data_IF_401586574360
#
_entry.id   IF_401586574360
#
_cell.length_a   1.000
_cell.length_b   1.000
_cell.length_c   1.000
_cell.angle_alpha   90.00
_cell.angle_beta   90.00
_cell.angle_gamma   90.00
#
_symmetry.space_group_name_H-M   'P 1'
#
loop_
_entity.id
_entity.type
_entity.pdbx_description
1 polymer ?
#
# COMPACT_ATOMS: atom_id res chain seq x y z
N UNK A 1 -5.36 -7.72 -28.58
CA UNK A 1 -6.41 -6.69 -29.11
C UNK A 1 -7.82 -7.60 -27.97
N UNK A 2 -8.47 -6.63 -27.26
CA UNK A 2 -9.92 -7.05 -27.12
C UNK A 2 -10.66 -7.46 -28.46
N UNK A 3 -10.81 -8.49 -28.40
CA UNK A 3 -11.92 -8.96 -29.14
C UNK A 3 -13.51 -8.50 -29.18
N UNK A 4 -14.16 -7.59 -29.59
CA UNK A 4 -15.14 -7.46 -29.41
C UNK A 4 -16.12 -7.72 -30.86
N UNK A 5 -17.78 -8.03 -30.89
CA UNK A 5 -18.74 -8.35 -31.47
C UNK A 5 -19.20 -6.53 -32.43
N UNK A 6 -18.83 -6.29 -33.72
CA UNK A 6 -19.35 -4.91 -34.49
C UNK A 6 -20.95 -5.37 -35.10
N UNK A 7 -21.56 -4.53 -34.43
CA UNK A 7 -23.16 -4.30 -35.23
C UNK A 7 -23.06 -3.89 -36.56
N UNK A 8 -24.12 -4.34 -37.64
CA UNK A 8 -23.99 -3.29 -38.95
C UNK A 8 -23.68 -2.35 -39.21
N UNK A 9 -23.74 -0.96 -38.56
CA UNK A 9 -23.20 -0.18 -38.59
C UNK A 9 -21.67 0.17 -38.15
N UNK A 10 -20.31 -0.75 -37.58
CA UNK A 10 -19.64 -0.71 -37.33
C UNK A 10 -19.38 -0.73 -35.62
N UNK A 11 -20.51 -0.45 -35.38
CA UNK A 11 -20.40 -0.01 -33.98
C UNK A 11 -20.30 -0.91 -32.63
N UNK A 12 -19.61 -0.74 -31.90
CA UNK A 12 -19.17 -2.34 -30.81
C UNK A 12 -20.50 -2.55 -30.05
N UNK A 13 -20.71 -3.79 -29.89
CA UNK A 13 -21.61 -3.98 -28.84
C UNK A 13 -21.46 -4.96 -28.04
N UNK A 14 -22.21 -4.58 -26.35
CA UNK A 14 -22.00 -4.98 -25.68
C UNK A 14 -23.32 -5.25 -24.72
N UNK A 15 -23.41 -6.51 -24.18
CA UNK A 15 -24.56 -6.92 -23.67
C UNK A 15 -26.14 -6.61 -24.27
N UNK A 16 -25.96 -6.90 -25.48
CA UNK A 16 -26.88 -6.82 -26.85
C UNK A 16 -27.36 -5.34 -26.82
N UNK A 17 -26.31 -4.13 -26.82
CA UNK A 17 -26.54 -2.40 -26.79
C UNK A 17 -25.72 -2.25 -27.54
N UNK A 18 -25.81 -1.44 -28.43
CA UNK A 18 -24.51 -0.41 -29.02
C UNK A 18 -24.00 0.91 -28.54
N UNK A 19 -22.89 0.62 -28.65
CA UNK A 19 -21.87 1.87 -28.35
C UNK A 19 -21.30 2.52 -29.38
N UNK A 20 -20.87 3.94 -29.38
CA UNK A 20 -20.07 4.89 -30.11
C UNK A 20 -18.62 4.02 -30.19
N UNK A 21 -18.84 3.97 -28.47
CA UNK A 21 -16.84 3.53 -28.98
C UNK A 21 -17.07 3.03 -27.51
N UNK A 22 -15.77 1.91 -27.28
CA UNK A 22 -15.24 0.64 -26.05
C UNK A 22 -15.06 1.44 -24.78
N UNK A 23 -14.09 2.39 -24.84
CA UNK A 23 -13.38 3.27 -24.12
C UNK A 23 -14.23 4.52 -24.31
N UNK A 24 -14.36 5.02 -22.45
CA UNK A 24 -14.40 6.28 -22.79
C UNK A 24 -14.13 6.93 -21.59
N UNK A 25 -14.26 8.35 -20.75
CA UNK A 25 -14.62 8.87 -19.62
C UNK A 25 -15.67 8.71 -19.42
N UNK A 26 -15.68 8.79 -17.75
CA UNK A 26 -16.83 8.40 -16.86
C UNK A 26 -18.03 8.96 -16.77
N UNK A 27 -17.84 10.30 -17.44
CA UNK A 27 -19.15 10.72 -17.88
C UNK A 27 -19.74 10.15 -19.26
N UNK A 28 -19.10 9.82 -20.55
CA UNK A 28 -19.25 9.15 -21.59
C UNK A 28 -20.28 8.07 -21.07
N UNK A 29 -19.52 7.06 -20.42
CA UNK A 29 -20.21 5.83 -19.75
C UNK A 29 -21.40 5.66 -19.09
N UNK A 30 -21.36 7.05 -18.06
CA UNK A 30 -22.56 7.26 -17.67
C UNK A 30 -23.85 8.16 -18.56
N UNK A 31 -23.40 8.61 -19.40
CA UNK A 31 -24.38 9.22 -20.06
C UNK A 31 -24.83 7.84 -21.17
N UNK A 32 -23.92 6.90 -21.48
CA UNK A 32 -24.47 6.07 -22.50
C UNK A 32 -24.02 5.73 -23.95
N UNK A 33 -22.57 6.67 -23.81
CA UNK A 33 -21.88 6.71 -25.35
C UNK A 33 -20.82 5.24 -25.35
N UNK A 34 -20.16 5.45 -24.11
CA UNK A 34 -19.34 4.32 -23.88
C UNK A 34 -19.65 3.43 -23.33
N UNK A 35 -19.13 2.17 -22.94
CA UNK A 35 -19.47 1.11 -22.40
C UNK A 35 -18.51 1.09 -21.32
N UNK A 36 -17.59 0.85 -21.47
CA UNK A 36 -16.36 0.96 -20.02
C UNK A 36 -15.51 2.09 -20.37
N UNK A 37 -14.62 2.92 -18.86
CA UNK A 37 -14.08 3.54 -18.88
C UNK A 37 -11.99 2.77 -19.23
N UNK A 38 -11.30 3.76 -19.69
CA UNK A 38 -9.76 2.75 -19.72
C UNK A 38 -9.70 2.03 -18.52
N UNK A 39 -10.10 2.33 -17.35
CA UNK A 39 -9.84 0.83 -15.93
C UNK A 39 -11.00 0.36 -16.09
N UNK A 40 -11.60 -0.21 -17.11
CA UNK A 40 -12.25 -1.42 -17.09
C UNK A 40 -14.03 -1.09 -16.31
N UNK A 41 -14.46 0.47 -16.03
CA UNK A 41 -15.55 0.41 -14.74
C UNK A 41 -16.90 0.75 -16.15
N UNK A 42 -17.65 -0.01 -15.88
CA UNK A 42 -19.05 -0.04 -16.27
C UNK A 42 -19.78 1.32 -15.72
N UNK A 43 -21.36 1.35 -16.20
CA UNK A 43 -22.32 2.18 -15.82
C UNK A 43 -22.07 1.78 -14.14
N UNK A 44 -22.39 0.45 -14.20
CA UNK A 44 -22.90 -0.13 -12.85
C UNK A 44 -22.14 -0.08 -11.64
N UNK A 45 -20.76 0.47 -12.27
CA UNK A 45 -19.79 0.68 -11.19
C UNK A 45 -19.35 2.32 -11.09
N UNK A 46 -20.71 2.78 -11.34
CA UNK A 46 -20.47 4.48 -10.99
C UNK A 46 -21.76 5.18 -10.53
N UNK A 47 -21.14 6.06 -9.31
CA UNK A 47 -23.10 6.73 -9.33
C UNK A 47 -22.09 8.26 -9.25
N UNK A 48 -23.43 8.94 -9.09
CA UNK A 48 -22.94 10.91 -8.93
C UNK A 48 -23.10 10.89 -7.82
N UNK A 49 -22.32 11.80 -6.89
CA UNK A 49 -21.88 12.10 -5.53
C UNK A 49 -22.82 13.37 -5.90
N UNK A 50 -23.18 13.95 -4.56
CA UNK A 50 -24.14 15.19 -3.75
C UNK A 50 -23.58 16.40 -4.96
N UNK A 51 -22.11 16.39 -4.89
CA UNK A 51 -21.42 17.79 -6.24
C UNK A 51 -21.57 17.62 -7.38
N UNK A 52 -22.53 15.97 -7.75
CA UNK A 52 -22.87 15.92 -9.32
C UNK A 52 -21.66 15.07 -10.27
N UNK A 53 -20.13 15.29 -9.51
CA UNK A 53 -19.29 14.10 -10.23
C UNK A 53 -19.46 13.02 -10.35
N UNK A 54 -19.51 12.35 -11.41
CA UNK A 54 -18.82 10.59 -11.68
C UNK A 54 -17.88 10.30 -11.26
N UNK A 55 -18.21 9.53 -10.02
CA UNK A 55 -17.10 8.72 -9.16
C UNK A 55 -17.64 7.34 -9.19
N UNK A 56 -16.51 6.47 -9.01
CA UNK A 56 -16.36 5.16 -9.01
C UNK A 56 -17.26 4.67 -7.49
N UNK A 57 -18.19 3.77 -7.36
CA UNK A 57 -19.04 3.60 -6.33
C UNK A 57 -18.42 2.84 -5.13
N UNK A 58 -17.08 1.76 -5.60
CA UNK A 58 -16.03 0.94 -4.55
C UNK A 58 -15.71 2.31 -3.75
N UNK A 59 -14.71 3.27 -4.54
CA UNK A 59 -13.86 4.38 -3.42
C UNK A 59 -14.85 5.70 -2.68
N UNK A 60 -15.91 5.73 -3.33
CA UNK A 60 -16.76 6.42 -2.56
C UNK A 60 -17.87 5.53 -1.14
N UNK A 61 -17.75 4.48 -1.24
CA UNK A 61 -18.17 3.58 -0.18
C UNK A 61 -16.64 3.88 0.99
N UNK A 62 -16.04 3.09 0.38
CA UNK A 62 -14.31 2.81 0.94
C UNK A 62 -13.70 4.57 1.83
N UNK A 63 -14.33 5.30 1.34
CA UNK A 63 -13.91 6.74 1.55
C UNK A 63 -14.77 6.89 3.02
N UNK A 64 -16.47 6.46 2.72
CA UNK A 64 -16.97 7.25 3.90
C UNK A 64 -16.94 6.08 5.10
N UNK A 65 -16.22 4.92 4.85
CA UNK A 65 -16.09 3.88 5.82
C UNK A 65 -14.76 4.15 6.83
N UNK A 66 -13.52 4.46 5.57
CA UNK A 66 -12.30 4.34 6.45
C UNK A 66 -11.82 5.46 6.95
N UNK A 67 -12.65 6.94 6.47
CA UNK A 67 -12.70 7.90 7.34
C UNK A 67 -10.82 8.38 8.02
N UNK A 68 -10.22 8.09 7.23
CA UNK A 68 -8.64 8.11 7.06
C UNK A 68 -7.96 9.40 7.83
N UNK A 69 -8.59 10.40 7.04
CA UNK A 69 -7.57 11.94 7.65
C UNK A 69 -8.21 11.97 9.39
N UNK A 70 -9.83 11.79 9.23
CA UNK A 70 -10.52 11.84 10.90
C UNK A 70 -9.75 10.92 11.84
N UNK A 71 -9.29 9.65 11.69
CA UNK A 71 -8.88 8.80 12.12
C UNK A 71 -7.15 8.97 12.31
N UNK A 72 -6.38 9.61 11.38
CA UNK A 72 -5.30 10.26 11.80
C UNK A 72 -5.13 11.29 12.33
N UNK A 73 -6.42 11.81 13.25
CA UNK A 73 -6.71 13.05 13.93
C UNK A 73 -6.55 14.34 13.10
N UNK A 74 -7.01 14.27 11.69
CA UNK A 74 -6.93 15.90 10.87
C UNK A 74 -8.77 15.94 10.72
N UNK A 75 -8.68 17.16 10.43
CA UNK A 75 -10.31 17.53 10.27
C UNK A 75 -10.36 19.13 9.86
N UNK A 76 -11.46 19.39 9.54
CA UNK A 76 -11.59 20.87 9.44
C UNK A 76 -12.42 21.44 10.50
N UNK A 77 -12.25 22.97 10.90
CA UNK A 77 -13.23 23.76 11.86
C UNK A 77 -13.59 25.15 10.98
N UNK A 78 -15.24 25.47 11.42
CA UNK A 78 -15.23 26.64 10.72
C UNK A 78 -14.73 27.66 10.92
N UNK A 79 -14.71 28.87 10.59
CA UNK A 79 -14.13 29.79 10.24
C UNK A 79 -12.41 29.66 10.32
N UNK A 80 -11.72 28.61 10.52
CA UNK A 80 -10.23 28.13 10.30
C UNK A 80 -10.23 27.96 9.07
N UNK A 81 -8.95 28.28 7.64
CA UNK A 81 -9.02 28.02 6.63
C UNK A 81 -7.79 26.72 6.63
N UNK A 82 -8.12 25.52 5.70
CA UNK A 82 -6.98 24.28 5.84
C UNK A 82 -7.77 23.35 7.12
N UNK A 83 -6.76 22.56 6.90
CA UNK A 83 -6.47 21.42 7.88
C UNK A 83 -6.27 21.78 9.40
N UNK A 84 -6.99 21.25 10.46
CA UNK A 84 -6.71 20.84 11.57
C UNK A 84 -6.89 19.88 12.61
N UNK A 85 -5.49 19.85 13.40
CA UNK A 85 -5.32 18.88 14.26
C UNK A 85 -6.65 18.68 15.11
N UNK A 86 -7.20 17.31 14.83
CA UNK A 86 -8.30 16.97 16.13
C UNK A 86 -7.70 16.44 17.22
N UNK A 87 -7.93 17.28 18.26
CA UNK A 87 -6.73 16.96 19.57
C UNK A 87 -6.91 15.19 20.10
N UNK A 88 -5.52 14.90 20.51
CA UNK A 88 -5.32 12.96 21.03
C UNK A 88 -5.74 12.37 20.26
N UNK A 89 -4.63 12.23 18.93
CA UNK A 89 -4.60 10.78 17.85
C UNK A 89 -5.03 9.69 19.38
N UNK A 90 -5.88 8.90 18.47
CA UNK A 90 -6.76 7.91 19.20
C UNK A 90 -5.93 6.85 19.16
N UNK A 91 -4.41 6.84 18.73
CA UNK A 91 -3.09 5.99 19.17
C UNK A 91 -2.93 6.15 20.57
N UNK A 92 -3.86 5.86 21.41
CA UNK A 92 -4.03 5.07 23.26
C UNK A 92 -1.89 4.59 22.72
N UNK A 93 -1.37 5.73 23.53
CA UNK A 93 0.16 4.82 23.82
C UNK A 93 0.14 3.57 24.27
N UNK A 94 0.28 2.77 23.16
CA UNK A 94 0.39 1.43 23.53
C UNK A 94 1.36 1.38 24.24
N UNK A 95 1.57 1.37 25.16
CA UNK A 95 2.36 0.90 26.63
C UNK A 95 2.93 -0.61 25.85
N UNK A 96 3.83 -0.45 25.47
CA UNK A 96 4.44 -1.90 25.58
C UNK A 96 4.67 -2.49 26.50
N UNK A 97 3.83 -3.36 27.29
CA UNK A 97 4.05 -3.96 28.40
C UNK A 97 5.10 -4.81 28.32
N UNK A 98 6.20 -4.37 28.91
CA UNK A 98 7.40 -4.53 28.66
C UNK A 98 7.19 -6.22 28.55
N UNK A 99 8.60 -6.54 27.25
CA UNK A 99 8.91 -7.74 26.72
C UNK A 99 8.54 -8.56 28.45
N UNK A 100 7.78 -9.32 28.55
CA UNK A 100 8.22 -10.72 29.84
C UNK A 100 9.86 -11.11 29.40
N UNK A 101 11.17 -10.61 30.17
CA UNK A 101 11.88 -10.97 29.73
C UNK A 101 11.93 -13.26 29.80
N UNK A 102 12.19 -13.56 28.93
CA UNK A 102 12.25 -15.00 28.40
C UNK A 102 13.51 -15.15 29.08
N UNK A 103 13.16 -15.60 30.84
CA UNK A 103 14.51 -16.06 31.28
C UNK A 103 14.57 -17.61 30.68
N UNK A 104 15.16 -17.65 29.75
CA UNK A 104 15.52 -18.81 28.68
C UNK A 104 16.94 -18.12 28.59
N UNK A 105 18.36 -18.66 29.39
CA UNK A 105 19.48 -18.71 29.40
C UNK A 105 20.18 -18.51 28.00
N UNK A 106 20.36 -16.92 27.15
CA UNK A 106 21.84 -16.61 26.85
C UNK A 106 22.43 -16.98 27.86
N UNK A 107 23.69 -17.89 27.81
CA UNK A 107 24.92 -18.04 28.53
C UNK A 107 25.69 -17.17 27.59
N UNK A 108 25.98 -16.38 28.42
CA UNK A 108 27.09 -15.03 28.14
C UNK A 108 28.24 -16.16 27.13
N UNK A 109 28.29 -15.27 25.67
CA UNK A 109 29.69 -15.92 25.53
C UNK A 109 31.01 -14.79 25.78
N UNK A 110 31.55 -15.40 27.09
CA UNK A 110 32.50 -14.72 27.41
C UNK A 110 33.54 -15.78 27.06
N UNK A 111 34.48 -15.33 26.27
CA UNK A 111 35.64 -16.49 25.85
C UNK A 111 36.34 -16.69 26.64
N UNK A 112 36.25 -18.02 27.20
CA UNK A 112 37.01 -18.73 27.78
C UNK A 112 38.47 -18.44 28.02
N UNK A 113 39.39 -18.44 28.80
CA UNK A 113 40.80 -18.24 28.32
C UNK A 113 40.91 -19.58 27.57
N UNK A 114 41.83 -19.55 26.16
CA UNK A 114 41.96 -20.94 25.61
C UNK A 114 43.76 -20.68 26.10
N UNK A 115 43.91 -21.68 26.86
CA UNK A 115 45.22 -21.54 27.42
C UNK A 115 46.56 -22.36 26.61
N UNK A 116 45.92 -22.83 25.57
CA UNK A 116 46.51 -23.39 24.68
C UNK A 116 47.83 -24.70 24.72
N UNK A 117 47.22 -25.13 26.05
CA UNK A 117 48.72 -26.12 26.37
C UNK A 117 47.96 -27.28 25.95
N UNK A 118 48.84 -28.20 24.94
CA UNK A 118 48.18 -29.78 24.43
C UNK A 118 47.96 -29.53 23.22
N UNK A 119 47.60 -28.12 22.58
CA UNK A 119 47.75 -28.29 20.90
C UNK A 119 48.98 -28.46 20.52
N UNK A 120 49.37 -29.75 19.94
CA UNK A 120 50.63 -30.21 19.34
C UNK A 120 50.34 -29.15 18.23
N UNK A 121 50.94 -28.37 17.46
CA UNK A 121 51.02 -27.34 16.32
C UNK A 121 52.28 -28.37 15.43
N UNK A 122 51.71 -29.45 14.70
CA UNK A 122 52.27 -30.47 13.49
C UNK A 122 51.78 -29.97 12.43
N UNK A 123 52.27 -28.50 11.81
CA UNK A 123 51.59 -28.16 10.46
C UNK A 123 52.51 -27.11 9.83
N UNK A 124 53.69 -27.32 9.02
CA UNK A 124 54.35 -26.56 9.02
C UNK A 124 53.51 -25.30 7.71
N UNK A 125 53.86 -24.10 8.03
CA UNK A 125 53.80 -22.79 6.91
C UNK A 125 52.82 -21.75 7.41
N UNK A 126 54.09 -21.00 8.16
CA UNK A 126 53.79 -19.84 8.76
C UNK A 126 54.54 -18.74 7.72
N UNK A 127 54.33 -18.17 6.67
CA UNK A 127 55.20 -17.49 5.83
C UNK A 127 55.01 -16.07 6.37
N UNK A 128 55.68 -15.15 7.26
CA UNK A 128 55.17 -13.67 7.81
C UNK A 128 56.29 -12.80 5.99
N UNK A 129 55.53 -12.53 5.70
CA UNK A 129 56.08 -11.04 5.01
C UNK A 129 54.42 -10.09 5.27
N UNK A 130 54.36 -8.87 5.33
CA UNK A 130 54.50 -7.80 5.41
C UNK A 130 54.61 -6.70 6.44
N UNK A 131 55.51 -5.92 7.16
CA UNK A 131 55.50 -4.94 7.63
C UNK A 131 54.75 -3.66 7.29
N UNK A 132 54.27 -2.68 7.74
CA UNK A 132 54.29 -1.29 7.44
C UNK A 132 53.72 -0.87 8.61
N UNK A 133 54.75 -0.09 9.24
CA UNK A 133 54.38 0.78 10.42
C UNK A 133 55.44 1.97 10.06
N UNK A 134 54.59 3.45 10.39
CA UNK A 134 55.10 4.35 10.25
C UNK A 134 54.18 5.31 8.87
#
# INVERSE_FOLDING_TARGET
MTRFTRNANGKPVFHGRAYEMTFGSRAQVWHGTAYKTSGGLTKSHLIKNKAGHIVSKSKHTTAKKEKRLVKAGYGTKKGKFGFVRLGKSMKGNRKHRGSKHHRGGMSALSPSSYDGKGVGTSGVDLQFVSGNSA
#
